data_IF_158807678590
#
_entry.id   IF_158807678590
#
_cell.length_a   1.000
_cell.length_b   1.000
_cell.length_c   1.000
_cell.angle_alpha   90.00
_cell.angle_beta   90.00
_cell.angle_gamma   90.00
#
_symmetry.space_group_name_H-M   'P 1'
#
loop_
_entity.id
_entity.type
_entity.pdbx_description
1 polymer ?
#
# COMPACT_ATOMS: atom_id res chain seq x y z
N UNK A 1 20.39 5.46 1.50
CA UNK A 1 19.73 6.23 0.75
C UNK A 1 18.55 7.83 1.66
N UNK A 2 18.72 8.85 0.67
CA UNK A 2 18.23 10.12 1.59
C UNK A 2 17.22 10.07 1.17
N UNK A 3 16.16 10.01 2.37
CA UNK A 3 14.76 10.19 2.50
C UNK A 3 14.65 11.72 2.21
N UNK A 4 14.21 11.93 1.03
CA UNK A 4 13.63 13.08 0.54
C UNK A 4 12.24 12.88 -0.12
N UNK A 5 11.25 12.75 -0.55
CA UNK A 5 10.28 13.30 -0.93
C UNK A 5 9.28 14.01 0.40
N UNK A 6 8.66 14.87 0.02
CA UNK A 6 8.03 15.29 1.17
C UNK A 6 6.45 14.83 1.38
N UNK A 7 6.58 13.77 2.43
CA UNK A 7 5.86 13.25 2.92
C UNK A 7 5.14 14.00 3.23
N UNK A 8 3.19 14.23 2.62
CA UNK A 8 2.48 15.58 3.27
C UNK A 8 1.76 14.73 4.23
N UNK A 9 2.50 14.91 5.34
CA UNK A 9 1.55 14.04 6.66
C UNK A 9 0.21 14.26 6.90
N UNK A 10 -0.72 13.56 7.17
CA UNK A 10 -2.03 14.05 7.39
C UNK A 10 -2.33 14.69 8.61
N UNK A 11 -3.27 15.12 9.34
CA UNK A 11 -3.74 15.18 10.36
C UNK A 11 -3.82 14.29 11.08
N UNK A 12 -3.27 14.74 12.77
CA UNK A 12 -3.07 13.36 13.56
C UNK A 12 -3.87 11.99 14.03
N UNK A 13 -5.11 12.63 13.35
CA UNK A 13 -6.31 11.73 13.44
C UNK A 13 -6.44 10.73 12.53
N UNK A 14 -5.28 10.40 11.48
CA UNK A 14 -5.26 9.89 10.60
C UNK A 14 -3.91 8.94 10.59
N UNK A 15 -3.12 9.02 11.28
CA UNK A 15 -1.57 9.00 11.58
C UNK A 15 -2.04 7.56 12.27
N UNK A 16 -2.97 6.89 13.15
CA UNK A 16 -2.61 5.60 13.70
C UNK A 16 -3.91 5.27 13.18
N UNK A 17 -3.57 3.80 12.96
CA UNK A 17 -4.78 2.60 12.47
C UNK A 17 -4.24 1.21 13.18
N UNK A 18 -5.23 0.37 13.00
CA UNK A 18 -4.45 -1.22 13.70
C UNK A 18 -3.63 -1.65 12.55
N UNK A 19 -2.55 -2.09 13.44
CA UNK A 19 -1.32 -3.29 12.90
C UNK A 19 -2.04 -3.95 11.94
N UNK A 20 -1.41 -4.20 10.96
CA UNK A 20 -1.73 -5.73 10.21
C UNK A 20 -0.76 -6.32 10.40
N UNK A 21 -0.89 -7.37 10.86
CA UNK A 21 -0.24 -8.76 10.82
C UNK A 21 -0.20 -9.38 12.05
N UNK A 22 0.06 -10.91 12.12
CA UNK A 22 -0.07 -11.62 13.68
C UNK A 22 0.90 -10.92 14.95
N UNK A 23 0.72 -12.06 15.70
CA UNK A 23 1.70 -11.75 17.03
C UNK A 23 2.92 -12.22 16.73
N UNK A 24 3.58 -11.79 16.88
CA UNK A 24 5.13 -12.55 16.46
C UNK A 24 5.56 -12.25 15.35
N UNK A 25 4.79 -12.34 14.62
CA UNK A 25 5.21 -11.77 12.67
C UNK A 25 6.07 -10.98 12.51
N UNK A 26 5.79 -9.86 13.25
CA UNK A 26 6.12 -7.99 12.91
C UNK A 26 4.66 -7.71 12.05
N UNK A 27 4.86 -6.38 11.84
CA UNK A 27 3.74 -5.78 11.40
C UNK A 27 3.41 -4.63 10.10
N UNK A 28 2.69 -4.04 9.70
CA UNK A 28 2.59 -3.08 8.65
C UNK A 28 1.94 -2.14 8.97
N UNK A 29 1.20 -1.11 9.52
CA UNK A 29 0.31 -0.02 9.50
C UNK A 29 0.29 0.55 8.16
N UNK A 30 -1.45 0.19 8.25
CA UNK A 30 -2.06 1.33 6.64
C UNK A 30 -2.88 1.96 7.50
N UNK A 31 -2.26 3.29 7.02
CA UNK A 31 -2.85 4.91 7.99
C UNK A 31 -4.01 4.68 7.44
N UNK A 32 -5.10 5.75 8.19
CA UNK A 32 -6.53 5.73 7.71
C UNK A 32 -6.28 6.88 6.74
N UNK A 33 -5.21 7.54 6.23
CA UNK A 33 -4.91 8.53 5.28
C UNK A 33 -4.68 7.88 3.83
N UNK A 34 -4.75 6.37 3.90
CA UNK A 34 -3.87 5.45 2.90
C UNK A 34 -2.41 4.92 3.12
N UNK A 35 -1.95 5.35 3.74
CA UNK A 35 -0.36 5.54 3.51
C UNK A 35 -0.55 4.12 4.61
N UNK A 36 1.09 3.49 4.02
CA UNK A 36 1.58 2.48 4.35
C UNK A 36 2.67 2.66 5.22
N UNK A 37 2.73 2.58 6.42
CA UNK A 37 3.53 3.31 7.82
C UNK A 37 4.46 1.96 8.79
N UNK A 38 5.39 2.62 9.44
CA UNK A 38 5.79 1.84 10.53
C UNK A 38 5.90 0.27 10.37
N UNK A 39 6.53 -0.11 9.57
CA UNK A 39 7.41 -1.79 9.06
C UNK A 39 7.66 -2.29 10.55
N UNK A 40 7.66 -3.33 10.63
CA UNK A 40 7.85 -3.82 12.05
C UNK A 40 8.49 -5.14 11.90
N UNK A 41 8.41 -5.73 10.46
CA UNK A 41 8.86 -6.98 10.01
C UNK A 41 9.82 -7.62 10.66
N UNK A 42 10.72 -6.71 11.46
CA UNK A 42 12.11 -7.35 11.94
C UNK A 42 11.87 -8.05 13.19
N UNK A 43 12.85 -8.94 13.35
CA UNK A 43 12.71 -9.54 14.97
C UNK A 43 13.26 -8.30 16.20
N UNK A 44 12.61 -8.08 16.98
CA UNK A 44 12.67 -6.88 17.97
C UNK A 44 13.62 -6.66 19.23
N UNK A 45 14.99 -7.40 18.60
CA UNK A 45 16.15 -7.85 19.60
C UNK A 45 17.00 -6.97 18.70
N UNK A 46 17.90 -5.93 19.32
CA UNK A 46 17.33 -5.38 20.74
C UNK A 46 16.28 -4.87 20.60
N UNK A 47 15.07 -4.60 21.72
CA UNK A 47 14.44 -3.59 21.90
C UNK A 47 14.46 -2.24 21.91
N UNK A 48 14.45 -1.48 20.65
CA UNK A 48 14.56 -0.23 20.26
C UNK A 48 14.90 -0.64 18.72
N UNK A 49 14.47 -1.40 17.73
CA UNK A 49 15.14 -1.98 16.28
C UNK A 49 14.63 -0.85 15.29
N UNK A 50 15.15 -0.24 14.56
CA UNK A 50 14.92 0.83 13.48
C UNK A 50 13.32 0.39 13.05
N UNK A 51 12.52 1.38 13.67
CA UNK A 51 10.81 1.68 12.73
C UNK A 51 11.34 2.33 11.50
N UNK A 52 10.90 1.09 10.11
CA UNK A 52 10.57 2.24 8.90
C UNK A 52 9.53 2.72 8.59
N UNK A 53 9.88 4.03 8.33
CA UNK A 53 8.75 5.33 8.25
C UNK A 53 7.91 4.93 7.18
N UNK A 54 7.86 6.06 6.61
CA UNK A 54 6.39 5.73 5.54
C UNK A 54 7.37 4.99 4.07
N UNK A 55 6.40 4.36 3.60
CA UNK A 55 7.26 3.27 2.90
C UNK A 55 6.25 4.30 1.83
N UNK A 56 6.87 4.86 0.63
CA UNK A 56 5.74 5.76 -0.01
C UNK A 56 5.89 5.25 -1.22
N UNK A 57 6.39 4.27 -1.67
CA UNK A 57 5.80 3.50 -2.94
C UNK A 57 5.25 2.46 -2.40
N UNK A 58 5.15 1.93 -1.07
CA UNK A 58 4.15 0.93 -0.91
C UNK A 58 2.64 1.52 -1.04
N UNK A 59 2.20 1.26 -2.51
CA UNK A 59 0.63 2.03 -2.56
C UNK A 59 -0.52 1.39 -3.55
N UNK A 60 -1.71 1.32 -3.06
CA UNK A 60 -3.14 0.93 -3.60
C UNK A 60 -3.71 2.07 -4.57
N UNK A 61 -3.82 1.46 -5.98
CA UNK A 61 -4.30 2.45 -6.17
C UNK A 61 -5.06 1.72 -7.27
N UNK A 62 -6.66 2.62 -7.97
CA UNK A 62 -7.88 1.92 -8.55
C UNK A 62 -8.03 2.79 -10.19
N UNK A 63 -8.12 2.36 -11.18
CA UNK A 63 -8.43 2.22 -12.47
C UNK A 63 -10.11 2.40 -12.76
N UNK A 64 -10.63 2.90 -13.20
CA UNK A 64 -12.22 3.51 -13.77
C UNK A 64 -12.06 3.26 -14.97
N UNK A 65 -12.41 2.54 -15.80
CA UNK A 65 -12.86 3.11 -17.30
C UNK A 65 -14.38 3.49 -17.67
N UNK A 66 -14.91 4.06 -17.99
CA UNK A 66 -16.25 4.28 -18.88
C UNK A 66 -16.40 3.41 -20.18
N UNK A 67 -16.81 2.29 -20.29
CA UNK A 67 -16.94 1.44 -21.25
C UNK A 67 -17.92 2.34 -22.55
N UNK A 68 -18.23 3.22 -22.18
CA UNK A 68 -19.50 4.19 -23.36
C UNK A 68 -18.65 5.16 -24.11
N UNK A 69 -18.18 6.11 -23.15
CA UNK A 69 -17.04 7.19 -23.96
C UNK A 69 -15.54 6.80 -24.18
N UNK A 70 -15.21 5.73 -23.03
CA UNK A 70 -13.84 5.23 -23.21
C UNK A 70 -12.98 6.24 -22.07
N UNK A 71 -13.55 7.24 -21.13
CA UNK A 71 -12.93 8.17 -20.28
C UNK A 71 -12.24 7.25 -19.36
N UNK A 72 -11.25 7.79 -18.42
CA UNK A 72 -10.54 6.44 -17.96
C UNK A 72 -9.60 7.50 -16.52
N UNK A 73 -10.47 7.26 -15.42
CA UNK A 73 -9.21 7.59 -14.23
C UNK A 73 -9.02 6.81 -13.60
N UNK A 74 -7.34 7.07 -13.20
CA UNK A 74 -6.91 6.58 -12.29
C UNK A 74 -6.57 7.48 -10.78
N UNK A 75 -6.58 6.91 -9.54
CA UNK A 75 -6.88 7.61 -8.53
C UNK A 75 -5.87 6.46 -7.48
N UNK A 76 -5.00 7.16 -6.32
CA UNK A 76 -4.46 6.73 -5.36
C UNK A 76 -5.18 5.94 -4.15
N UNK A 77 -5.39 5.25 -3.53
CA UNK A 77 -6.23 5.12 -2.92
C UNK A 77 -6.04 5.65 -1.57
N UNK A 78 -5.25 7.13 -1.63
CA UNK A 78 -4.69 7.72 -0.48
C UNK A 78 -5.21 9.39 -0.47
N UNK A 79 -5.34 10.12 0.85
CA UNK A 79 -6.17 11.33 0.56
C UNK A 79 -5.49 12.46 0.79
N UNK A 80 -3.74 11.94 0.70
CA UNK A 80 -2.49 13.19 0.99
C UNK A 80 -1.54 12.61 0.34
N UNK A 81 -1.55 12.14 -1.71
CA UNK A 81 -0.70 11.82 -2.31
C UNK A 81 0.51 12.50 -2.91
N UNK A 82 1.33 11.95 -3.41
CA UNK A 82 2.69 12.47 -3.42
C UNK A 82 2.68 13.21 -4.93
N UNK A 83 2.98 14.33 -5.35
CA UNK A 83 2.79 15.31 -6.14
C UNK A 83 2.60 15.09 -7.54
N UNK A 84 2.79 13.61 -8.11
CA UNK A 84 2.91 13.02 -9.46
C UNK A 84 1.64 12.22 -9.70
N UNK A 85 0.66 12.19 -8.70
CA UNK A 85 -0.43 10.80 -8.93
C UNK A 85 -1.85 11.83 -8.02
N UNK A 86 -3.02 11.50 -8.66
CA UNK A 86 -4.04 12.03 -8.41
C UNK A 86 -4.51 10.96 -6.98
N UNK A 87 -4.93 11.34 -5.56
CA UNK A 87 -5.31 10.78 -4.53
C UNK A 87 -7.14 10.76 -4.79
N UNK A 88 -7.62 10.24 -3.77
CA UNK A 88 -8.98 10.41 -3.26
C UNK A 88 -8.97 11.43 -2.50
N UNK A 89 -10.74 12.05 -2.31
CA UNK A 89 -10.84 12.97 -1.14
C UNK A 89 -11.36 12.60 -0.01
N UNK A 90 -11.51 11.52 0.03
CA UNK A 90 -11.54 10.69 1.55
C UNK A 90 -11.83 9.14 1.63
N UNK A 91 -11.42 8.89 2.82
CA UNK A 91 -11.19 7.22 3.11
C UNK A 91 -11.91 7.82 4.13
N UNK A 92 -12.80 6.36 4.96
CA UNK A 92 -13.86 5.93 5.80
C UNK A 92 -12.95 4.59 6.37
N UNK A 93 -12.21 4.58 7.12
CA UNK A 93 -11.45 3.42 8.06
C UNK A 93 -12.11 2.88 9.37
N UNK A 94 -12.77 1.71 9.24
CA UNK A 94 -13.23 0.81 10.29
C UNK A 94 -12.52 -0.16 10.66
N UNK A 95 -11.76 0.25 11.79
CA UNK A 95 -10.75 -1.36 12.25
C UNK A 95 -11.70 -1.97 13.79
N UNK A 96 -11.23 -2.65 14.04
CA UNK A 96 -11.41 -3.68 15.46
C UNK A 96 -10.40 -4.97 15.46
N UNK A 97 -9.41 -4.89 16.61
CA UNK A 97 -8.22 -5.79 16.72
C UNK A 97 -9.19 -6.91 17.42
N UNK A 98 -9.31 -8.26 16.38
CA UNK A 98 -9.67 -9.53 17.32
C UNK A 98 -8.12 -10.40 17.45
N UNK A 99 -8.69 -11.01 18.95
CA UNK A 99 -7.63 -11.57 19.26
C UNK A 99 -8.76 -12.93 20.20
N UNK A 100 -9.17 -13.99 19.24
CA UNK A 100 -9.78 -14.93 19.65
C UNK A 100 -9.05 -16.40 19.46
N UNK A 101 -8.36 -16.30 18.67
CA UNK A 101 -7.61 -17.86 18.08
C UNK A 101 -5.93 -17.92 17.79
N UNK A 102 -5.30 -18.03 18.95
CA UNK A 102 -3.80 -18.00 19.01
C UNK A 102 -3.44 -18.22 17.78
N UNK A 103 -3.63 -19.48 16.93
CA UNK A 103 -3.06 -20.08 15.76
C UNK A 103 -3.10 -19.22 14.39
N UNK A 104 -4.53 -19.00 14.34
CA UNK A 104 -4.38 -18.24 13.19
C UNK A 104 -3.81 -16.57 13.58
N UNK A 105 -3.97 -16.23 14.61
CA UNK A 105 -3.32 -14.69 15.06
C UNK A 105 -1.79 -14.93 15.21
N UNK A 106 -1.09 -15.85 14.80
CA UNK A 106 0.53 -16.49 14.83
C UNK A 106 0.81 -16.12 12.71
N UNK A 107 -0.52 -16.03 12.36
CA UNK A 107 -0.04 -16.21 10.51
C UNK A 107 0.65 -14.76 10.26
N UNK A 108 1.49 -14.88 9.10
CA UNK A 108 2.31 -13.77 8.56
C UNK A 108 1.15 -13.29 7.39
N UNK A 109 -0.03 -13.02 8.25
CA UNK A 109 -0.69 -12.91 6.43
C UNK A 109 -1.61 -11.49 6.64
N UNK A 110 -1.89 -11.11 5.28
CA UNK A 110 -2.87 -10.36 5.61
C UNK A 110 -4.07 -10.34 3.98
N UNK A 111 -4.91 -10.33 4.37
CA UNK A 111 -6.20 -10.36 3.29
C UNK A 111 -6.94 -8.97 3.21
N UNK A 112 -6.93 -8.84 2.07
CA UNK A 112 -7.53 -7.40 1.57
C UNK A 112 -8.64 -7.83 0.65
N UNK A 113 -9.75 -7.47 0.97
CA UNK A 113 -11.36 -8.06 0.35
C UNK A 113 -11.82 -6.57 0.03
N UNK A 114 -12.44 -6.33 -1.57
CA UNK A 114 -12.69 -5.62 -2.17
C UNK A 114 -13.61 -5.62 -2.60
N UNK A 115 -14.84 -4.82 -2.24
CA UNK A 115 -16.28 -4.84 -2.25
C UNK A 115 -16.56 -3.27 -3.18
N UNK A 116 -17.07 -3.08 -4.62
CA UNK A 116 -17.22 -2.74 -5.35
C UNK A 116 -18.54 -2.30 -5.59
N UNK A 117 -19.55 -0.97 -5.60
CA UNK A 117 -20.87 -0.61 -6.05
C UNK A 117 -20.84 0.04 -7.32
N UNK A 118 -21.28 0.23 -8.42
CA UNK A 118 -21.36 0.91 -9.69
C UNK A 118 -22.58 1.41 -9.14
N UNK A 119 -22.87 2.95 -9.28
CA UNK A 119 -23.94 3.47 -8.70
C UNK A 119 -24.89 3.79 -10.00
N UNK A 120 -24.05 4.00 -11.04
CA UNK A 120 -23.92 4.45 -12.64
C UNK A 120 -25.08 3.30 -13.08
N UNK A 121 -26.07 4.32 -14.57
CA UNK A 121 -26.60 3.47 -15.44
C UNK A 121 -25.84 2.74 -16.62
N UNK A 122 -23.96 2.99 -16.95
CA UNK A 122 -23.59 3.05 -17.69
C UNK A 122 -22.51 1.82 -16.94
N UNK A 123 -21.79 1.19 -17.65
CA UNK A 123 -20.62 -0.40 -17.97
C UNK A 123 -19.64 0.70 -17.61
N UNK A 124 -18.98 0.36 -16.23
CA UNK A 124 -17.36 0.48 -15.85
C UNK A 124 -16.54 -0.88 -16.03
N UNK A 125 -15.31 -0.58 -16.65
CA UNK A 125 -14.65 -1.24 -16.01
C UNK A 125 -13.19 -0.92 -14.75
N UNK A 126 -12.88 -2.04 -14.11
CA UNK A 126 -12.15 -1.59 -13.25
C UNK A 126 -11.26 -2.30 -13.23
N UNK A 127 -9.85 -1.82 -12.69
CA UNK A 127 -8.43 -2.13 -12.21
C UNK A 127 -8.39 -1.85 -10.95
N UNK A 128 -7.63 -3.14 -10.81
CA UNK A 128 -6.64 -2.52 -8.99
C UNK A 128 -5.37 -2.81 -9.39
N UNK A 129 -4.50 -1.77 -8.43
CA UNK A 129 -2.83 -2.36 -7.94
C UNK A 129 -2.40 -2.38 -6.93
N UNK A 130 -1.58 -3.45 -6.40
CA UNK A 130 -1.47 -3.62 -5.08
C UNK A 130 0.34 -3.21 -5.41
N UNK A 131 0.63 -2.29 -5.04
CA UNK A 131 2.30 -2.25 -5.14
C UNK A 131 2.99 -2.12 -3.73
N UNK A 132 3.65 -2.79 -3.13
CA UNK A 132 4.42 -3.65 -2.30
C UNK A 132 6.36 -3.28 -2.33
N UNK A 133 6.87 -2.65 -2.64
CA UNK A 133 8.24 -2.93 -2.73
C UNK A 133 8.85 -3.66 -2.11
N UNK A 134 9.62 -4.84 -2.53
CA UNK A 134 10.24 -6.08 -1.94
C UNK A 134 11.66 -5.28 -1.89
N UNK A 135 12.27 -5.38 -0.29
CA UNK A 135 13.76 -4.71 -0.43
C UNK A 135 13.52 -3.08 -0.05
N UNK A 136 12.74 -3.05 0.97
CA UNK A 136 12.67 -1.64 1.89
C UNK A 136 13.76 -1.78 2.63
N UNK A 137 14.31 -3.00 3.48
CA UNK A 137 15.10 -3.27 4.57
C UNK A 137 16.10 -4.05 3.19
N UNK A 138 17.71 -3.96 3.88
CA UNK A 138 18.87 -4.88 3.45
C UNK A 138 18.96 -6.49 3.45
N UNK A 139 18.26 -6.97 4.43
CA UNK A 139 17.91 -8.44 4.71
C UNK A 139 16.81 -9.05 3.88
N UNK A 140 16.08 -7.83 3.43
CA UNK A 140 15.21 -8.35 2.34
C UNK A 140 16.11 -8.65 1.10
N UNK A 141 17.13 -8.14 1.14
CA UNK A 141 17.66 -8.63 -0.34
C UNK A 141 18.42 -10.29 -0.68
N UNK A 142 17.56 -10.79 -1.77
CA UNK A 142 17.51 -11.73 -1.55
C UNK A 142 19.15 -12.07 -2.60
N UNK A 143 19.77 -12.74 -1.64
CA UNK A 143 21.18 -13.37 -2.35
C UNK A 143 21.38 -14.45 -3.04
N UNK A 144 20.67 -14.58 -3.95
CA UNK A 144 20.40 -16.11 -4.89
C UNK A 144 21.35 -15.68 -5.73
N UNK A 145 22.48 -16.54 -5.87
CA UNK A 145 23.40 -16.97 -7.00
C UNK A 145 22.89 -17.00 -8.19
N UNK A 146 21.39 -17.59 -8.46
CA UNK A 146 20.15 -17.40 -9.38
C UNK A 146 20.00 -15.70 -9.47
N UNK A 147 20.58 -15.20 -10.30
CA UNK A 147 19.78 -13.76 -10.73
C UNK A 147 18.73 -14.06 -11.39
N UNK A 148 17.38 -14.05 -10.45
CA UNK A 148 16.08 -13.44 -10.95
C UNK A 148 16.73 -12.42 -11.80
N UNK A 149 16.66 -12.56 -12.80
CA UNK A 149 16.98 -10.98 -13.71
C UNK A 149 16.40 -9.73 -12.91
N UNK A 150 17.07 -8.86 -12.41
CA UNK A 150 15.94 -7.28 -12.25
C UNK A 150 14.87 -6.96 -13.30
N UNK A 151 13.94 -7.34 -13.33
CA UNK A 151 12.77 -7.27 -14.40
C UNK A 151 12.94 -5.82 -14.09
N UNK A 152 13.64 -5.10 -14.97
CA UNK A 152 13.33 -3.54 -14.95
C UNK A 152 12.28 -4.20 -16.26
N UNK A 153 11.11 -4.28 -15.77
CA UNK A 153 10.14 -4.46 -16.24
C UNK A 153 9.77 -3.40 -17.11
N UNK A 154 9.72 -3.45 -18.35
CA UNK A 154 8.63 -1.95 -19.02
C UNK A 154 7.22 -2.25 -18.41
N UNK A 155 7.05 -3.11 -17.67
CA UNK A 155 5.61 -3.00 -16.59
C UNK A 155 5.74 -2.54 -15.57
N UNK A 156 6.69 -2.43 -14.92
CA UNK A 156 7.01 -0.58 -13.95
C UNK A 156 6.80 0.83 -14.43
N UNK A 157 7.57 0.70 -15.82
CA UNK A 157 6.83 2.22 -16.58
C UNK A 157 5.63 2.03 -17.23
N UNK A 158 4.67 1.13 -17.38
CA UNK A 158 3.59 1.07 -17.68
C UNK A 158 2.39 1.70 -16.26
N UNK A 159 2.91 0.11 -15.35
CA UNK A 159 1.96 1.08 -14.42
C UNK A 159 2.06 2.51 -13.70
N UNK A 160 3.66 3.08 -14.04
CA UNK A 160 3.51 4.29 -13.39
C UNK A 160 2.56 5.25 -14.89
N UNK A 161 2.62 4.88 -15.93
CA UNK A 161 2.49 5.35 -17.34
C UNK A 161 0.46 5.80 -16.91
N UNK A 162 0.05 4.50 -16.27
CA UNK A 162 -1.31 4.54 -16.17
C UNK A 162 -1.56 5.54 -15.08
N UNK A 163 -0.63 6.31 -14.20
CA UNK A 163 -1.19 7.12 -13.37
C UNK A 163 -1.00 8.57 -13.69
N UNK A 164 0.19 8.33 -14.70
CA UNK A 164 0.50 9.91 -14.88
C UNK A 164 0.26 10.43 -16.54
N UNK A 165 -0.41 9.78 -16.94
CA UNK A 165 -1.36 10.32 -18.58
C UNK A 165 -2.61 10.34 -17.72
N UNK A 166 -3.19 11.62 -17.66
CA UNK A 166 -4.59 12.57 -17.35
C UNK A 166 -3.72 13.86 -18.01
#
# INVERSE_FOLDING_TARGET
MNRTFPYNHPPTGLRSVVPLGGITTGSIELRGDGTFHEWTIENQSPAAGAKYGVVDNALLAIRLKNLETNETHTRLLRTHSNHNFNGIDTIRYYGSYPISDLNRSMTPAIIYSLNIENPNDYPIAIDFMYNVPLSVQIDQTRLSKIVIQQIISNTYIQCISWIGES
#
